data_IF_684356241263
#
_entry.id   IF_684356241263
#
_cell.length_a   1.000
_cell.length_b   1.000
_cell.length_c   1.000
_cell.angle_alpha   90.00
_cell.angle_beta   90.00
_cell.angle_gamma   90.00
#
_symmetry.space_group_name_H-M   'P 1'
#
loop_
_entity.id
_entity.type
_entity.pdbx_description
1 polymer ?
#
# COMPACT_ATOMS: atom_id res chain seq x y z
N UNK A 1 -4.61 13.13 13.79
CA UNK A 1 -4.42 12.17 13.04
C UNK A 1 -4.96 12.22 11.91
N UNK A 2 -4.43 12.31 10.62
CA UNK A 2 -5.05 11.46 8.81
C UNK A 2 -6.16 10.36 8.99
N UNK A 3 -7.61 10.84 8.71
CA UNK A 3 -7.93 9.25 9.09
C UNK A 3 -7.47 8.90 7.80
N UNK A 4 -7.28 7.58 7.41
CA UNK A 4 -7.32 6.33 6.38
C UNK A 4 -8.04 7.33 5.26
N UNK A 5 -8.80 7.66 5.16
CA UNK A 5 -9.63 7.93 3.80
C UNK A 5 -8.72 9.20 2.80
N UNK A 6 -8.69 10.09 4.04
CA UNK A 6 -7.86 10.95 3.77
C UNK A 6 -6.30 11.03 2.95
N UNK A 7 -5.24 10.33 3.85
CA UNK A 7 -4.20 9.36 3.19
C UNK A 7 -5.22 8.46 1.31
N UNK A 8 -6.43 7.78 1.27
CA UNK A 8 -6.52 7.23 0.49
C UNK A 8 -6.71 8.12 -1.05
N UNK A 9 -7.74 9.40 -0.46
CA UNK A 9 -7.85 10.52 -1.20
C UNK A 9 -6.53 11.07 -1.74
N UNK A 10 -5.66 11.50 -1.38
CA UNK A 10 -4.59 12.13 -1.73
C UNK A 10 -3.64 11.09 -2.25
N UNK A 11 -3.56 9.29 -1.96
CA UNK A 11 -2.67 8.65 -3.09
C UNK A 11 -3.37 8.55 -4.24
N UNK A 12 -5.17 8.50 -4.57
CA UNK A 12 -5.76 8.84 -5.61
C UNK A 12 -5.53 9.92 -6.22
N UNK A 13 -5.39 10.97 -5.64
CA UNK A 13 -5.20 12.39 -6.84
C UNK A 13 -4.12 12.19 -7.28
N UNK A 14 -2.60 11.87 -6.68
CA UNK A 14 -1.44 11.61 -7.03
C UNK A 14 -1.66 11.01 -8.16
N UNK A 15 -1.81 9.47 -8.44
CA UNK A 15 -1.98 8.49 -9.00
C UNK A 15 -2.79 9.31 -10.46
N UNK A 16 -3.97 9.41 -10.49
CA UNK A 16 -4.65 9.86 -11.33
C UNK A 16 -3.82 11.00 -12.17
N UNK A 17 -3.15 12.30 -11.29
CA UNK A 17 -2.67 13.08 -12.09
C UNK A 17 -1.48 12.10 -13.10
N UNK A 18 -1.02 10.90 -12.05
CA UNK A 18 0.13 10.73 -13.11
C UNK A 18 -0.19 9.51 -14.48
N UNK A 19 -1.73 10.06 -14.39
CA UNK A 19 -2.26 8.94 -15.56
C UNK A 19 -2.74 6.96 -14.88
N UNK A 20 -2.73 7.46 -13.95
CA UNK A 20 -3.01 5.35 -13.23
C UNK A 20 -4.83 5.29 -13.04
N UNK A 21 -4.81 3.96 -12.74
CA UNK A 21 -5.94 3.89 -12.96
C UNK A 21 -6.19 3.37 -11.90
N UNK A 22 -6.68 3.92 -11.04
CA UNK A 22 -7.03 2.71 -9.38
C UNK A 22 -8.23 2.09 -9.04
N UNK A 23 -8.26 1.39 -8.13
CA UNK A 23 -8.87 0.31 -7.76
C UNK A 23 -8.60 0.62 -6.17
N UNK A 24 -9.68 0.20 -5.30
CA UNK A 24 -9.48 0.03 -3.91
C UNK A 24 -10.88 -0.96 -3.21
N UNK A 25 -10.63 -1.48 -2.42
CA UNK A 25 -11.52 -2.52 -1.63
C UNK A 25 -12.93 -1.46 -1.74
N UNK A 26 -13.79 -1.91 -1.44
CA UNK A 26 -14.99 -1.78 -0.37
C UNK A 26 -14.69 -2.17 0.88
N UNK A 27 -14.99 -1.37 1.81
CA UNK A 27 -14.56 -1.88 2.93
C UNK A 27 -15.36 -2.79 3.75
N UNK A 28 -14.90 -4.20 3.92
CA UNK A 28 -15.22 -5.19 3.96
C UNK A 28 -14.74 -5.71 5.16
N UNK A 29 -15.52 -5.65 6.69
CA UNK A 29 -15.61 -5.71 7.46
C UNK A 29 -15.06 -7.54 8.01
N UNK A 30 -13.90 -8.36 8.17
CA UNK A 30 -13.89 -9.77 8.55
C UNK A 30 -13.20 -10.15 7.43
N UNK A 31 -11.79 -10.36 7.54
CA UNK A 31 -10.96 -11.68 7.13
C UNK A 31 -9.37 -10.95 7.29
N UNK A 32 -8.76 -11.49 8.08
CA UNK A 32 -7.43 -11.56 7.80
C UNK A 32 -6.59 -11.15 7.12
N UNK A 33 -6.74 -13.18 6.51
CA UNK A 33 -6.26 -13.43 5.42
C UNK A 33 -5.80 -12.89 4.51
N UNK A 34 -6.92 -11.92 4.08
CA UNK A 34 -7.05 -11.49 2.69
C UNK A 34 -5.80 -10.89 2.15
N UNK A 35 -5.41 -10.21 0.87
CA UNK A 35 -4.79 -9.66 0.27
C UNK A 35 -4.74 -8.63 0.65
N UNK A 36 -6.33 -8.16 0.73
CA UNK A 36 -6.24 -6.95 1.49
C UNK A 36 -6.17 -6.17 2.76
N UNK A 37 -6.17 -7.05 3.59
CA UNK A 37 -4.93 -7.07 4.36
C UNK A 37 -3.33 -6.43 4.47
N UNK A 38 -2.68 -6.24 3.25
CA UNK A 38 -1.75 -5.89 3.21
C UNK A 38 -1.69 -5.07 1.49
N UNK A 39 -3.23 -5.07 1.14
CA UNK A 39 -3.32 -3.95 -0.20
C UNK A 39 -4.27 -3.30 0.22
N UNK A 40 -3.99 -1.83 0.44
CA UNK A 40 -5.15 -0.96 0.72
C UNK A 40 -5.49 -0.21 -0.56
N UNK A 41 -4.65 -0.58 -2.00
CA UNK A 41 -4.86 0.52 -3.16
C UNK A 41 -3.65 -0.43 -4.26
N UNK A 42 -4.88 -0.62 -5.39
CA UNK A 42 -4.28 -1.12 -6.64
C UNK A 42 -4.33 0.39 -7.64
N UNK A 43 -2.98 -0.14 -8.77
CA UNK A 43 -2.93 0.92 -9.54
C UNK A 43 -2.81 0.38 -11.00
N UNK A 44 -3.10 0.54 -11.84
CA UNK A 44 -2.45 0.11 -13.53
C UNK A 44 -2.21 1.10 -14.13
N UNK A 45 -1.47 1.29 -15.18
CA UNK A 45 -1.20 2.62 -16.16
C UNK A 45 -0.08 1.35 -17.47
N UNK A 46 -0.80 1.02 -18.42
CA UNK A 46 -0.33 0.40 -19.64
C UNK A 46 0.09 -1.04 -19.25
N UNK A 47 1.23 -1.74 -19.10
CA UNK A 47 1.70 -2.91 -18.66
C UNK A 47 2.36 -2.76 -17.28
N UNK A 48 2.29 -1.77 -16.44
CA UNK A 48 2.62 -1.58 -15.26
C UNK A 48 1.78 -1.82 -14.28
N UNK A 49 1.86 -2.29 -12.64
CA UNK A 49 1.25 -2.23 -12.18
C UNK A 49 1.97 -1.84 -10.32
N UNK A 50 1.06 -1.01 -9.43
CA UNK A 50 1.51 -1.16 -8.51
C UNK A 50 0.41 -2.15 -7.21
N UNK A 51 0.76 -2.70 -6.38
CA UNK A 51 0.38 -3.13 -5.18
C UNK A 51 0.26 -1.83 -3.68
N UNK A 52 -0.47 -1.59 -3.09
CA UNK A 52 0.28 -0.31 -2.50
C UNK A 52 -0.70 -0.35 -1.37
N UNK A 53 0.05 -0.14 -0.18
CA UNK A 53 -0.08 -0.10 0.82
C UNK A 53 -0.29 1.14 1.71
N UNK A 54 -1.38 2.11 1.97
CA UNK A 54 -1.49 3.00 2.89
C UNK A 54 -0.91 3.22 4.39
N UNK A 55 -0.65 4.24 4.50
CA UNK A 55 -0.13 4.14 5.83
C UNK A 55 0.58 5.81 6.39
N UNK A 56 0.77 5.87 7.37
CA UNK A 56 1.24 7.25 8.10
C UNK A 56 2.56 6.71 8.06
N UNK A 57 3.61 8.12 7.94
CA UNK A 57 5.17 8.11 8.11
C UNK A 57 5.74 7.34 9.51
N UNK A 58 5.26 7.03 10.17
CA UNK A 58 5.47 6.54 11.86
C UNK A 58 5.01 4.90 11.90
N UNK A 59 4.43 4.56 10.93
CA UNK A 59 3.75 3.02 10.70
C UNK A 59 4.22 2.75 9.59
N UNK A 60 5.19 2.96 8.77
CA UNK A 60 5.85 2.65 7.77
C UNK A 60 6.66 1.07 8.19
N UNK A 61 7.30 1.64 9.14
CA UNK A 61 8.26 -0.07 9.99
C UNK A 61 7.17 -1.24 10.27
N UNK A 62 6.26 -0.89 10.96
CA UNK A 62 5.17 -1.90 11.07
C UNK A 62 4.47 -2.42 10.15
N UNK A 63 4.47 -1.85 9.00
CA UNK A 63 3.23 -2.15 8.05
C UNK A 63 4.41 -3.06 7.02
N UNK A 64 5.71 -2.54 7.40
CA UNK A 64 6.84 -3.39 6.59
C UNK A 64 6.82 -4.52 6.66
N UNK A 65 7.00 -4.92 8.53
CA UNK A 65 7.23 -5.97 9.01
C UNK A 65 5.81 -7.21 9.20
N UNK A 66 4.75 -6.34 8.77
CA UNK A 66 3.55 -7.47 8.74
C UNK A 66 2.96 -7.81 7.12
N UNK A 67 3.72 -6.91 5.85
CA UNK A 67 4.04 -7.28 4.66
C UNK A 67 4.59 -8.22 4.53
N UNK A 68 5.89 -8.30 5.27
CA UNK A 68 6.91 -9.45 5.10
C UNK A 68 6.71 -10.84 5.37
N UNK A 69 6.05 -10.55 6.46
CA UNK A 69 5.56 -11.57 7.57
C UNK A 69 4.56 -12.73 7.04
N UNK A 70 3.54 -11.82 5.90
CA UNK A 70 2.80 -12.44 5.39
C UNK A 70 3.23 -13.08 4.19
N UNK A 71 3.91 -12.29 3.26
CA UNK A 71 4.48 -13.15 2.17
C UNK A 71 5.18 -14.35 1.98
N UNK A 72 5.90 -14.25 3.65
CA UNK A 72 6.52 -15.61 3.55
C UNK A 72 5.58 -16.58 4.47
N UNK A 73 5.06 -15.95 5.12
CA UNK A 73 3.64 -17.20 5.74
C UNK A 73 3.18 -17.85 4.63
N UNK A 74 2.78 -17.45 3.57
CA UNK A 74 1.70 -17.50 2.88
C UNK A 74 2.47 -17.90 1.36
N UNK A 75 3.67 -17.68 1.50
CA UNK A 75 4.46 -18.06 0.23
C UNK A 75 4.56 -16.94 -0.82
N UNK A 76 4.20 -16.19 -0.73
CA UNK A 76 3.24 -14.78 -1.64
C UNK A 76 4.40 -14.38 -2.55
N UNK A 77 4.92 -14.62 -3.58
CA UNK A 77 5.61 -13.27 -5.19
C UNK A 77 4.72 -12.62 -5.14
N UNK A 78 4.60 -11.38 -4.17
CA UNK A 78 4.09 -10.26 -4.76
C UNK A 78 4.99 -9.11 -4.28
N UNK A 79 5.37 -8.00 -5.22
CA UNK A 79 5.69 -6.55 -5.32
C UNK A 79 4.98 -5.99 -3.97
N UNK A 80 5.35 -5.40 -2.92
CA UNK A 80 4.06 -4.29 -2.34
C UNK A 80 4.62 -2.79 -2.19
N UNK A 81 4.11 -1.95 -2.54
CA UNK A 81 4.64 -0.64 -1.95
C UNK A 81 3.92 0.29 -0.86
N UNK A 82 4.66 0.72 0.00
CA UNK A 82 4.25 1.03 1.69
C UNK A 82 4.68 2.64 0.85
N UNK A 83 3.35 3.37 0.89
CA UNK A 83 3.26 5.10 0.41
C UNK A 83 2.88 5.34 2.27
N UNK A 84 3.68 5.68 2.88
CA UNK A 84 3.84 6.21 4.13
C UNK A 84 3.11 8.07 4.15
N UNK A 85 2.14 8.52 4.27
CA UNK A 85 1.70 10.28 4.04
C UNK A 85 2.66 10.72 5.27
N UNK A 86 3.74 11.84 4.93
CA UNK A 86 4.24 12.79 5.66
C UNK A 86 3.09 14.01 5.63
N UNK A 87 2.37 14.35 7.05
CA UNK A 87 1.62 15.57 7.26
C UNK A 87 2.12 16.65 6.81
N UNK A 88 3.84 16.75 7.58
CA UNK A 88 4.37 17.98 7.98
C UNK A 88 5.04 18.55 6.37
N UNK A 89 5.36 17.28 5.67
CA UNK A 89 5.88 17.90 4.17
C UNK A 89 4.68 17.40 3.03
N UNK A 90 3.65 17.03 3.54
CA UNK A 90 2.66 17.50 2.83
C UNK A 90 3.01 15.72 1.86
N UNK A 91 3.63 14.80 1.66
CA UNK A 91 4.13 14.06 0.83
C UNK A 91 4.21 12.61 1.36
N UNK A 92 4.13 11.81 0.35
CA UNK A 92 4.81 10.45 0.40
C UNK A 92 6.17 10.20 0.78
N UNK A 93 6.37 9.11 1.76
CA UNK A 93 7.67 8.46 1.69
C UNK A 93 7.44 7.25 1.53
N UNK A 94 7.74 6.56 0.05
CA UNK A 94 7.58 4.97 -0.57
C UNK A 94 8.37 4.75 -0.29
N UNK A 95 7.90 3.35 0.18
CA UNK A 95 8.85 1.95 0.26
C UNK A 95 8.54 0.96 -0.37
N UNK A 96 9.48 0.01 -0.89
CA UNK A 96 8.61 -1.59 -1.73
C UNK A 96 9.69 -2.61 -0.96
N UNK A 97 8.70 -3.45 -0.66
CA UNK A 97 9.12 -4.69 -0.20
C UNK A 97 9.07 -5.38 -1.11
N UNK A 98 9.99 -6.31 -1.51
CA UNK A 98 10.00 -7.41 -2.36
C UNK A 98 10.26 -8.78 -1.66
N UNK A 99 10.04 -10.07 -2.88
CA UNK A 99 9.73 -11.23 -2.03
C UNK A 99 11.05 -11.57 -2.35
N UNK A 100 11.65 -11.11 -2.93
CA UNK A 100 13.26 -11.04 -2.72
C UNK A 100 14.35 -10.55 -1.43
N UNK A 101 13.84 -9.85 -1.11
CA UNK A 101 14.24 -9.21 0.23
C UNK A 101 14.15 -9.82 1.51
N UNK A 102 13.33 -11.46 1.49
CA UNK A 102 12.70 -11.69 2.26
C UNK A 102 13.01 -13.55 2.01
N UNK A 103 13.81 -13.77 1.29
CA UNK A 103 14.36 -15.29 0.89
C UNK A 103 16.07 -15.52 1.89
#
# INVERSE_FOLDING_TARGET
>A
MAKEADIRKKAIEQLKADGWITWFAPKVKFIQTDVFGIIDLLALKGKSKKNIQLTTLSNVSARRKKITSFLKMHKVELNVEIWGWNSKKSCFKKEKVCPRDIA
#
